data_IF_353187862855
#
_entry.id   IF_353187862855
#
_cell.length_a   1.000
_cell.length_b   1.000
_cell.length_c   1.000
_cell.angle_alpha   90.00
_cell.angle_beta   90.00
_cell.angle_gamma   90.00
#
_symmetry.space_group_name_H-M   'P 1'
#
loop_
_entity.id
_entity.type
_entity.pdbx_description
1 polymer ?
#
# COMPACT_ATOMS: atom_id res chain seq x y z
N UNK A 1 -20.05 -21.19 7.24
CA UNK A 1 -20.34 -21.57 6.36
C UNK A 1 -20.67 -20.24 5.05
N UNK A 2 -19.79 -19.97 4.37
CA UNK A 2 -19.37 -18.70 3.80
C UNK A 2 -20.51 -18.73 2.83
N UNK A 3 -21.06 -17.31 2.39
CA UNK A 3 -22.50 -17.08 2.08
C UNK A 3 -22.11 -17.24 0.29
N UNK A 4 -23.05 -17.25 0.00
CA UNK A 4 -22.85 -17.46 -1.46
C UNK A 4 -22.36 -16.47 -2.50
N UNK A 5 -21.17 -15.90 -3.31
CA UNK A 5 -20.84 -14.46 -3.73
C UNK A 5 -22.20 -13.54 -4.55
N UNK A 6 -23.33 -14.23 -4.81
CA UNK A 6 -24.21 -13.24 -5.69
C UNK A 6 -25.14 -12.94 -4.56
N UNK A 7 -25.51 -13.64 -3.34
CA UNK A 7 -26.07 -13.34 -2.38
C UNK A 7 -25.31 -12.19 -0.89
N UNK A 8 -24.31 -12.32 -1.25
CA UNK A 8 -23.62 -11.23 -0.59
C UNK A 8 -23.34 -9.92 -1.20
N UNK A 9 -23.22 -9.86 -2.52
CA UNK A 9 -23.66 -8.76 -3.24
C UNK A 9 -24.66 -7.58 -3.01
N UNK A 10 -25.66 -8.89 -3.30
CA UNK A 10 -27.39 -8.33 -3.18
C UNK A 10 -27.53 -7.96 -1.59
N UNK A 11 -26.91 -8.43 -0.70
CA UNK A 11 -26.69 -7.96 0.85
C UNK A 11 -25.99 -6.49 1.08
N UNK A 12 -25.12 -6.10 0.26
CA UNK A 12 -24.25 -5.62 0.36
C UNK A 12 -25.13 -4.07 -0.17
N UNK A 13 -25.51 -4.50 -1.19
CA UNK A 13 -26.88 -3.32 -2.60
C UNK A 13 -27.73 -2.93 -1.29
N UNK A 14 -28.53 -4.35 -0.72
CA UNK A 14 -29.74 -3.83 0.42
C UNK A 14 -29.31 -2.61 1.21
N UNK A 15 -28.00 -2.94 1.97
CA UNK A 15 -27.67 -2.39 2.94
C UNK A 15 -27.21 -0.77 2.79
N UNK A 16 -26.24 -0.84 1.24
CA UNK A 16 -25.90 0.82 0.60
C UNK A 16 -27.88 1.29 0.57
N UNK A 17 -28.64 0.84 0.11
CA UNK A 17 -29.89 1.37 0.19
C UNK A 17 -30.69 2.00 1.01
N UNK A 18 -30.90 0.73 2.66
CA UNK A 18 -30.75 1.68 3.50
C UNK A 18 -30.02 2.39 4.14
N UNK A 19 -28.71 2.56 3.96
CA UNK A 19 -27.83 3.83 4.42
C UNK A 19 -28.47 4.79 3.87
N UNK A 20 -28.16 4.97 2.11
CA UNK A 20 -28.40 6.10 1.55
C UNK A 20 -29.86 6.68 2.23
N UNK A 21 -31.11 6.28 2.34
CA UNK A 21 -32.34 6.37 2.38
C UNK A 21 -32.40 7.10 3.88
N UNK A 22 -31.68 6.23 4.80
CA UNK A 22 -31.55 6.87 6.19
C UNK A 22 -30.60 7.57 6.76
N UNK A 23 -29.84 7.92 5.61
CA UNK A 23 -28.49 9.38 6.23
C UNK A 23 -28.58 10.46 5.27
N UNK A 24 -28.67 9.80 3.86
CA UNK A 24 -28.57 11.47 2.69
C UNK A 24 -30.19 11.72 2.80
N UNK A 25 -31.01 10.99 2.77
CA UNK A 25 -32.63 11.37 2.11
C UNK A 25 -32.16 11.48 0.41
N UNK A 26 -31.60 11.07 0.12
CA UNK A 26 -31.86 10.86 -1.14
C UNK A 26 -32.38 9.85 -2.47
N UNK A 27 -32.97 9.93 -3.42
CA UNK A 27 -32.93 9.14 -4.51
C UNK A 27 -31.88 8.16 -4.98
N UNK A 28 -31.98 6.50 -5.19
CA UNK A 28 -31.40 6.12 -6.04
C UNK A 28 -31.67 6.06 -7.26
N UNK A 29 -30.84 5.85 -8.44
CA UNK A 29 -31.19 5.60 -9.34
C UNK A 29 -29.84 4.30 -10.13
N UNK A 30 -28.91 4.16 -9.90
CA UNK A 30 -28.58 2.43 -10.14
C UNK A 30 -27.85 2.44 -8.32
N UNK A 31 -27.93 0.95 -8.08
CA UNK A 31 -27.11 0.23 -7.86
C UNK A 31 -26.42 -0.89 -7.34
N UNK A 32 -25.46 -1.21 -7.54
CA UNK A 32 -24.47 -2.26 -7.51
C UNK A 32 -23.69 -3.03 -6.62
N UNK A 33 -24.32 -4.05 -6.04
CA UNK A 33 -23.13 -4.96 -5.57
C UNK A 33 -22.38 -5.33 -5.56
N UNK A 34 -21.04 -5.23 -5.07
CA UNK A 34 -19.58 -5.94 -5.29
C UNK A 34 -19.18 -6.76 -3.95
N UNK A 35 -17.92 -7.35 -4.32
CA UNK A 35 -17.51 -8.37 -3.43
C UNK A 35 -17.00 -8.03 -2.00
N UNK A 36 -16.44 -6.75 -2.60
CA UNK A 36 -15.83 -5.96 -1.15
C UNK A 36 -17.07 -5.03 -0.70
N UNK A 37 -18.36 -4.35 -1.29
CA UNK A 37 -19.42 -3.81 -0.65
C UNK A 37 -20.26 -3.34 -1.48
N UNK A 38 -20.91 -1.98 -2.02
CA UNK A 38 -21.52 -1.71 -2.63
C UNK A 38 -21.56 -0.06 -3.14
N UNK A 39 -22.12 -0.09 -4.94
CA UNK A 39 -21.84 1.36 -5.29
C UNK A 39 -22.78 1.87 -5.66
N UNK A 40 -23.62 2.67 -5.51
CA UNK A 40 -24.84 3.97 -6.13
C UNK A 40 -24.15 4.90 -6.75
N UNK A 41 -25.36 5.22 -7.63
CA UNK A 41 -25.48 6.71 -8.29
C UNK A 41 -26.64 7.25 -7.60
N UNK A 42 -26.57 8.58 -7.22
CA UNK A 42 -27.59 8.92 -6.77
C UNK A 42 -28.09 10.50 -7.62
N UNK A 43 -29.28 11.45 -7.06
CA UNK A 43 -29.55 12.11 -8.06
C UNK A 43 -29.19 12.88 -7.55
N UNK A 44 -28.90 14.23 -8.33
CA UNK A 44 -27.89 15.56 -8.31
C UNK A 44 -26.79 15.42 -7.95
N UNK A 45 -25.91 14.49 -8.88
CA UNK A 45 -24.40 14.76 -8.80
C UNK A 45 -23.78 14.09 -7.97
N UNK A 46 -24.45 13.19 -7.01
CA UNK A 46 -24.06 12.20 -6.00
C UNK A 46 -23.93 11.02 -6.14
N UNK A 47 -22.86 10.57 -5.12
CA UNK A 47 -22.14 8.94 -5.98
C UNK A 47 -22.45 8.39 -3.97
N UNK A 48 -22.39 7.32 -3.92
CA UNK A 48 -22.07 6.39 -2.88
C UNK A 48 -21.70 5.29 -2.87
N UNK A 49 -20.62 4.86 -1.72
CA UNK A 49 -19.97 3.70 -2.15
C UNK A 49 -20.14 3.38 -0.52
N UNK A 50 -20.68 1.62 -0.25
CA UNK A 50 -20.19 0.77 0.82
C UNK A 50 -19.24 -0.17 0.84
N UNK A 51 -18.09 0.28 1.90
CA UNK A 51 -16.96 -0.88 2.17
C UNK A 51 -17.00 -2.06 3.25
N UNK A 52 -17.24 -3.06 2.84
CA UNK A 52 -17.34 -3.92 4.05
C UNK A 52 -16.26 -5.10 4.38
N UNK A 53 -15.13 -5.15 3.01
CA UNK A 53 -13.90 -5.53 3.27
C UNK A 53 -12.92 -4.96 2.86
N UNK A 54 -11.51 -4.91 3.41
CA UNK A 54 -10.42 -3.90 2.69
C UNK A 54 -11.27 -2.37 2.92
N UNK A 55 -11.31 -2.57 3.76
CA UNK A 55 -11.78 -0.63 3.71
C UNK A 55 -11.09 0.47 4.16
N UNK A 56 -10.09 0.07 3.77
CA UNK A 56 -8.57 0.93 3.90
C UNK A 56 -8.56 1.15 2.38
N UNK A 57 -8.99 0.79 1.70
CA UNK A 57 -8.55 0.68 -0.25
C UNK A 57 -9.54 0.67 -0.91
N UNK A 58 -10.96 1.54 -0.37
CA UNK A 58 -12.17 1.70 -0.86
C UNK A 58 -12.11 3.24 -1.72
N UNK A 59 -11.52 4.02 -1.12
CA UNK A 59 -11.30 5.52 -1.38
C UNK A 59 -10.93 5.20 -3.17
N UNK A 60 -9.94 4.56 -3.52
CA UNK A 60 -10.04 4.91 -5.10
C UNK A 60 -10.73 4.31 -6.35
N UNK A 61 -11.56 3.15 -6.04
CA UNK A 61 -13.07 2.61 -6.24
C UNK A 61 -14.12 3.49 -5.88
N UNK A 62 -14.31 4.23 -4.89
CA UNK A 62 -15.35 4.87 -4.84
C UNK A 62 -15.26 6.43 -5.86
N UNK A 63 -14.10 6.84 -5.90
CA UNK A 63 -13.67 8.12 -6.24
C UNK A 63 -13.74 7.68 -8.37
N UNK A 64 -13.16 7.17 -8.27
CA UNK A 64 -12.66 6.57 -9.86
C UNK A 64 -14.63 6.44 -10.36
N UNK A 65 -15.68 5.91 -9.33
CA UNK A 65 -17.23 5.75 -10.16
C UNK A 65 -17.78 6.44 -9.83
N UNK A 66 -17.11 7.31 -9.17
CA UNK A 66 -18.05 8.78 -9.26
C UNK A 66 -17.66 9.94 -10.23
N UNK A 67 -16.22 9.03 -10.54
CA UNK A 67 -15.88 10.68 -11.94
C UNK A 67 -16.61 9.89 -13.00
N UNK A 68 -16.83 8.58 -13.21
CA UNK A 68 -17.22 8.14 -14.30
C UNK A 68 -18.96 8.18 -14.53
N UNK A 69 -19.95 8.79 -13.14
CA UNK A 69 -21.02 9.07 -13.03
C UNK A 69 -21.40 10.79 -13.27
N UNK A 70 -20.08 11.69 -13.01
CA UNK A 70 -19.81 12.94 -12.99
C UNK A 70 -20.30 13.35 -11.87
N UNK A 71 -20.39 12.86 -10.87
CA UNK A 71 -20.37 13.37 -8.92
C UNK A 71 -19.41 14.01 -8.52
N UNK A 72 -20.00 15.12 -7.88
CA UNK A 72 -19.27 16.21 -7.41
C UNK A 72 -19.45 16.24 -6.12
N UNK A 73 -19.85 15.15 -5.46
CA UNK A 73 -20.22 14.81 -4.03
C UNK A 73 -20.03 13.11 -3.63
N UNK A 74 -19.14 12.46 -2.65
CA UNK A 74 -18.84 11.24 -2.66
C UNK A 74 -19.39 10.84 -1.30
N UNK A 75 -20.03 10.05 -0.89
CA UNK A 75 -20.02 9.19 0.24
C UNK A 75 -19.77 7.99 0.28
N UNK A 76 -18.70 7.83 1.73
CA UNK A 76 -18.06 6.65 2.06
C UNK A 76 -18.66 5.91 2.72
N UNK A 77 -19.68 4.84 2.91
CA UNK A 77 -19.77 4.16 4.37
C UNK A 77 -18.80 2.83 4.80
N UNK A 78 -18.05 3.05 5.78
CA UNK A 78 -17.12 2.07 6.12
C UNK A 78 -17.74 1.71 7.71
N UNK A 79 -17.13 0.15 7.88
CA UNK A 79 -17.23 -0.72 8.80
C UNK A 79 -16.04 -0.59 9.95
N UNK A 80 -14.92 -0.24 9.66
CA UNK A 80 -13.52 0.19 9.82
C UNK A 80 -12.62 0.94 8.76
N UNK A 81 -11.70 1.38 9.63
CA UNK A 81 -10.61 2.28 8.50
C UNK A 81 -11.27 3.46 8.61
N UNK A 82 -11.80 4.15 8.74
CA UNK A 82 -12.42 5.22 8.95
C UNK A 82 -11.99 6.74 9.28
N UNK A 83 -10.43 6.35 10.16
CA UNK A 83 -9.81 7.45 10.23
C UNK A 83 -9.08 7.47 9.05
N UNK A 84 -8.10 6.47 8.31
CA UNK A 84 -7.83 6.70 7.19
C UNK A 84 -8.41 7.47 5.88
N UNK A 85 -9.55 6.75 5.61
CA UNK A 85 -10.55 7.17 4.89
C UNK A 85 -10.52 8.62 4.94
N UNK A 86 -10.94 8.91 6.00
CA UNK A 86 -11.65 10.50 6.63
C UNK A 86 -9.94 11.61 6.15
N UNK A 87 -9.41 10.99 6.61
CA UNK A 87 -7.86 11.51 6.06
C UNK A 87 -7.34 11.77 5.00
N UNK A 88 -7.72 10.35 4.19
CA UNK A 88 -7.42 10.70 2.58
C UNK A 88 -8.86 11.36 2.06
N UNK A 89 -10.02 11.67 2.33
CA UNK A 89 -10.68 12.45 1.98
C UNK A 89 -10.29 14.11 1.37
N UNK A 90 -9.85 14.36 2.77
CA UNK A 90 -9.49 15.76 2.86
C UNK A 90 -7.94 16.56 1.77
N UNK A 91 -7.29 15.52 1.44
CA UNK A 91 -6.65 15.59 -0.28
C UNK A 91 -7.03 15.76 -1.44
N UNK A 92 -8.57 15.04 -1.40
CA UNK A 92 -9.13 15.53 -2.90
C UNK A 92 -9.71 16.83 -3.03
N UNK A 93 -9.52 17.18 -4.03
CA UNK A 93 -10.40 18.63 -4.62
C UNK A 93 -12.68 18.34 -4.78
N UNK A 94 -12.25 16.61 -5.03
CA UNK A 94 -13.84 16.37 -4.61
C UNK A 94 -14.77 15.64 -3.12
N UNK A 95 -15.49 16.97 -2.77
CA UNK A 95 -16.07 16.51 -1.67
C UNK A 95 -16.36 14.97 -1.53
N UNK A 96 -15.75 14.49 -0.57
CA UNK A 96 -15.93 13.07 0.20
C UNK A 96 -15.96 13.27 1.44
N UNK A 97 -17.26 12.61 1.76
CA UNK A 97 -17.73 12.58 3.34
C UNK A 97 -17.69 10.61 3.53
N UNK A 98 -17.20 10.64 4.71
CA UNK A 98 -16.77 9.45 5.13
C UNK A 98 -17.61 9.16 6.44
N UNK A 99 -18.12 7.59 6.54
CA UNK A 99 -19.23 7.59 7.45
C UNK A 99 -18.71 6.02 7.97
N UNK A 100 -18.86 5.92 9.87
CA UNK A 100 -18.38 4.98 10.09
C UNK A 100 -20.35 4.23 10.77
N UNK A 101 -19.77 3.07 10.26
CA UNK A 101 -20.92 1.66 10.15
C UNK A 101 -20.88 0.96 11.33
N UNK A 102 -21.67 1.19 12.34
CA UNK A 102 -21.87 0.47 13.37
C UNK A 102 -23.23 -0.14 13.69
N UNK A 103 -23.44 -1.90 13.59
CA UNK A 103 -24.71 -2.54 13.50
C UNK A 103 -25.85 -1.86 12.82
N UNK A 104 -25.51 -0.85 11.73
CA UNK A 104 -26.75 -0.51 10.88
C UNK A 104 -26.53 0.97 10.79
N UNK A 105 -25.95 1.45 12.16
CA UNK A 105 -26.21 2.91 12.38
C UNK A 105 -24.71 3.73 11.36
N UNK A 106 -25.31 4.80 10.86
CA UNK A 106 -24.13 5.77 10.46
C UNK A 106 -23.82 6.61 11.29
N UNK A 107 -22.18 7.24 11.45
CA UNK A 107 -22.16 8.35 11.77
C UNK A 107 -21.36 9.27 11.23
N UNK A 108 -21.24 10.57 10.80
CA UNK A 108 -19.74 10.97 10.06
C UNK A 108 -19.04 10.86 11.25
N UNK A 109 -17.58 10.01 10.37
CA UNK A 109 -16.59 9.95 10.82
C UNK A 109 -15.52 11.16 11.02
N UNK A 110 -15.71 11.85 12.37
CA UNK A 110 -14.67 12.60 12.90
C UNK A 110 -13.34 12.69 12.25
N UNK A 111 -12.76 13.76 12.42
CA UNK A 111 -11.05 14.27 11.95
C UNK A 111 -10.46 13.14 12.18
N UNK A 112 -9.58 12.88 10.79
CA UNK A 112 -8.63 12.28 10.33
C UNK A 112 -7.77 12.52 11.29
N UNK A 113 -7.11 10.93 11.84
CA UNK A 113 -5.33 11.23 12.84
C UNK A 113 -5.16 10.96 12.02
N UNK A 114 -3.60 11.82 12.60
CA UNK A 114 -2.48 11.34 12.28
C UNK A 114 -1.84 10.21 11.97
N UNK A 115 -1.14 9.68 11.17
CA UNK A 115 0.03 8.62 11.18
C UNK A 115 0.97 8.54 12.65
N UNK A 116 0.69 7.77 13.11
CA UNK A 116 1.91 7.88 14.27
C UNK A 116 2.69 6.45 13.99
N UNK A 117 4.06 6.91 13.72
CA UNK A 117 5.30 5.69 13.43
C UNK A 117 5.75 4.98 14.57
N UNK A 118 5.16 3.83 14.63
CA UNK A 118 6.01 3.29 16.08
C UNK A 118 7.44 3.03 16.26
N UNK A 119 8.40 4.01 17.18
CA UNK A 119 9.63 3.52 16.95
C UNK A 119 10.06 2.27 16.78
N UNK A 120 11.78 2.25 15.58
CA UNK A 120 12.09 1.02 16.29
C UNK A 120 12.68 0.72 17.55
N UNK A 121 13.06 -0.87 17.74
CA UNK A 121 13.64 -1.33 18.99
C UNK A 121 15.01 -0.58 18.56
N UNK A 122 16.14 -0.50 19.74
CA UNK A 122 17.56 -0.25 19.76
C UNK A 122 18.22 -1.24 20.24
N UNK A 123 18.53 -1.89 18.70
CA UNK A 123 19.40 -3.56 18.60
C UNK A 123 20.48 -3.25 17.08
N UNK A 124 21.69 -2.20 18.06
CA UNK A 124 22.60 -2.10 16.57
C UNK A 124 23.52 -3.26 16.49
N UNK A 125 23.71 -4.10 17.11
CA UNK A 125 24.34 -5.46 16.79
C UNK A 125 23.49 -6.37 15.89
N UNK A 126 22.06 -6.66 16.29
CA UNK A 126 21.11 -7.34 15.44
C UNK A 126 21.26 -6.59 13.82
N UNK A 127 20.91 -5.67 13.78
CA UNK A 127 21.12 -4.19 12.59
C UNK A 127 22.32 -4.30 11.81
N UNK A 128 23.50 -4.28 12.74
CA UNK A 128 24.50 -4.80 12.02
C UNK A 128 24.98 -6.14 11.18
N UNK A 129 24.78 -6.58 11.92
CA UNK A 129 24.62 -8.15 11.73
C UNK A 129 23.52 -8.77 10.34
N UNK A 130 22.53 -8.04 9.78
CA UNK A 130 21.48 -7.84 8.90
C UNK A 130 22.44 -7.08 7.77
N UNK A 131 23.28 -6.19 8.24
CA UNK A 131 24.17 -5.35 7.03
C UNK A 131 25.51 -6.16 6.94
N UNK A 132 25.67 -6.70 7.70
CA UNK A 132 27.10 -7.41 7.64
C UNK A 132 27.19 -8.45 6.21
N UNK A 133 25.78 -9.36 6.39
CA UNK A 133 25.73 -10.21 5.13
C UNK A 133 24.88 -9.77 4.27
N UNK A 134 24.98 -8.14 3.92
CA UNK A 134 24.76 -8.00 2.86
C UNK A 134 23.38 -7.76 2.33
N UNK A 135 22.25 -7.47 3.46
CA UNK A 135 20.82 -7.37 3.27
C UNK A 135 20.87 -5.53 3.08
N UNK A 136 19.88 -5.30 2.52
CA UNK A 136 19.34 -3.88 2.55
C UNK A 136 18.14 -3.94 3.83
N UNK A 137 18.60 -3.29 5.26
CA UNK A 137 17.85 -2.96 6.14
C UNK A 137 17.07 -1.68 6.42
N UNK A 138 15.31 -2.09 6.23
CA UNK A 138 14.68 -1.47 5.94
C UNK A 138 13.73 -1.40 7.19
N UNK A 139 13.34 -0.15 7.79
CA UNK A 139 13.00 -0.19 8.88
C UNK A 139 11.28 0.01 8.51
N UNK A 140 9.93 -0.13 8.90
CA UNK A 140 8.69 0.23 9.10
C UNK A 140 7.97 0.12 9.94
N UNK A 141 7.43 0.80 10.51
CA UNK A 141 6.59 0.78 11.52
C UNK A 141 7.22 0.01 13.18
N UNK A 142 8.15 0.32 13.18
CA UNK A 142 9.13 -0.16 14.33
C UNK A 142 9.39 -1.47 14.46
N UNK A 143 9.26 -2.12 12.75
CA UNK A 143 9.72 -3.15 12.39
C UNK A 143 11.14 -3.27 11.50
N UNK A 144 11.69 -3.72 12.13
CA UNK A 144 13.74 -4.08 11.20
C UNK A 144 13.57 -4.85 10.35
N UNK A 145 13.66 -5.05 9.15
CA UNK A 145 13.70 -6.14 8.15
C UNK A 145 15.02 -6.16 7.95
N UNK A 146 15.52 -7.29 7.03
CA UNK A 146 16.77 -7.34 6.18
C UNK A 146 16.08 -7.87 4.48
N UNK A 147 16.38 -6.94 3.52
CA UNK A 147 15.61 -7.34 2.18
C UNK A 147 16.72 -7.87 1.64
N UNK A 148 15.96 -8.78 0.28
CA UNK A 148 17.39 -8.79 -0.75
C UNK A 148 16.53 -8.37 -2.02
N UNK A 149 16.82 -7.18 -2.74
CA UNK A 149 15.87 -6.80 -3.69
C UNK A 149 14.72 -6.76 -3.59
N UNK A 150 14.67 -5.85 -2.40
CA UNK A 150 12.91 -5.50 -2.20
C UNK A 150 12.02 -6.68 -1.25
N UNK A 151 13.10 -8.35 -1.04
CA UNK A 151 11.95 -9.26 -0.65
C UNK A 151 12.54 -9.63 0.72
N UNK A 152 12.10 -9.51 2.05
CA UNK A 152 12.58 -9.60 3.02
C UNK A 152 12.53 -11.22 3.58
N UNK A 153 13.63 -11.76 3.65
CA UNK A 153 14.46 -12.60 3.84
C UNK A 153 14.94 -12.83 5.46
N UNK A 154 15.15 -11.58 6.57
CA UNK A 154 15.18 -12.01 7.90
C UNK A 154 14.24 -10.83 8.51
N UNK A 155 14.32 -10.79 9.74
CA UNK A 155 13.14 -9.96 10.43
C UNK A 155 14.10 -9.75 12.26
N UNK A 156 14.06 -8.45 12.52
CA UNK A 156 14.74 -8.78 14.14
C UNK A 156 12.91 -8.78 14.58
N UNK A 157 13.15 -9.71 15.67
CA UNK A 157 12.13 -9.99 16.66
C UNK A 157 12.56 -9.28 18.15
N UNK A 158 11.58 -8.75 18.66
CA UNK A 158 11.67 -8.24 19.98
C UNK A 158 10.87 -8.62 21.24
N UNK A 159 10.94 -9.79 21.92
CA UNK A 159 9.39 -10.01 22.46
C UNK A 159 10.20 -10.97 23.93
N UNK A 160 9.69 -11.39 24.82
CA UNK A 160 9.75 -11.53 26.08
C UNK A 160 10.83 -13.10 26.08
N UNK A 161 10.71 -13.46 24.95
CA UNK A 161 11.94 -14.66 24.75
C UNK A 161 13.50 -14.19 24.49
N UNK A 162 13.50 -12.21 23.99
CA UNK A 162 14.44 -11.93 23.93
C UNK A 162 14.79 -11.72 22.42
N UNK A 163 16.12 -10.35 22.01
CA UNK A 163 15.98 -10.17 20.70
C UNK A 163 16.79 -11.08 19.75
N UNK A 164 16.49 -11.45 18.82
CA UNK A 164 16.72 -12.23 17.79
C UNK A 164 16.49 -11.92 16.79
N UNK A 165 17.26 -12.47 15.66
CA UNK A 165 16.82 -12.35 13.99
C UNK A 165 16.01 -13.72 13.36
N UNK A 166 14.83 -13.66 13.12
CA UNK A 166 14.38 -14.73 12.33
C UNK A 166 14.93 -14.65 10.87
N UNK A 167 14.93 -15.84 10.81
CA UNK A 167 15.02 -15.99 8.78
C UNK A 167 14.16 -17.00 8.56
N UNK A 168 13.59 -16.38 6.83
CA UNK A 168 12.94 -16.68 6.09
C UNK A 168 11.76 -15.43 5.19
N UNK A 169 11.30 -16.16 4.43
CA UNK A 169 10.47 -15.15 3.09
C UNK A 169 9.27 -15.46 3.96
N UNK A 170 8.66 -14.36 4.85
CA UNK A 170 7.40 -14.48 5.47
C UNK A 170 7.32 -15.16 6.43
N UNK A 171 6.14 -15.41 7.20
CA UNK A 171 6.05 -15.94 8.78
C UNK A 171 6.20 -17.43 8.89
N UNK A 172 5.23 -17.93 7.69
CA UNK A 172 5.42 -19.31 7.73
C UNK A 172 6.84 -20.00 7.26
N UNK A 173 7.36 -19.25 6.60
CA UNK A 173 8.56 -19.54 6.23
C UNK A 173 9.26 -19.47 7.30
N UNK A 174 9.18 -18.45 7.81
CA UNK A 174 10.57 -18.55 9.13
C UNK A 174 10.05 -19.44 10.27
N UNK A 175 8.81 -19.78 10.81
CA UNK A 175 8.39 -20.43 11.02
C UNK A 175 8.95 -22.25 10.87
N UNK A 176 9.19 -22.60 9.52
CA UNK A 176 9.51 -23.69 9.27
C UNK A 176 10.79 -23.55 8.93
N UNK A 177 11.58 -22.67 8.66
CA UNK A 177 12.80 -22.77 8.58
C UNK A 177 13.41 -22.53 9.74
N UNK A 178 12.68 -22.11 10.99
CA UNK A 178 13.35 -22.29 12.42
C UNK A 178 13.39 -23.77 12.45
N UNK A 179 11.99 -24.83 12.73
CA UNK A 179 12.25 -26.29 13.07
C UNK A 179 12.83 -26.79 11.95
N UNK A 180 13.27 -25.97 11.16
CA UNK A 180 14.29 -27.52 10.13
C UNK A 180 15.60 -27.36 10.63
N UNK A 181 15.97 -25.70 10.81
CA UNK A 181 17.45 -25.03 10.80
C UNK A 181 17.48 -24.92 11.94
N UNK A 182 16.90 -24.49 13.19
CA UNK A 182 16.88 -23.94 14.55
C UNK A 182 18.82 -24.29 15.12
N UNK A 183 19.74 -24.84 14.64
CA UNK A 183 20.72 -25.50 15.05
C UNK A 183 21.48 -24.26 13.97
N UNK A 184 21.24 -23.82 13.10
CA UNK A 184 22.05 -23.87 12.01
C UNK A 184 22.65 -22.06 12.80
N UNK A 185 23.81 -21.30 12.31
CA UNK A 185 24.34 -20.00 13.07
C UNK A 185 23.58 -18.68 12.18
N UNK A 186 23.01 -18.37 12.65
CA UNK A 186 21.93 -17.06 12.25
C UNK A 186 22.75 -16.45 11.21
N UNK A 187 24.20 -15.90 10.60
CA UNK A 187 24.68 -15.30 9.35
C UNK A 187 24.61 -16.48 8.47
N UNK A 188 24.99 -18.12 8.55
CA UNK A 188 24.46 -18.76 7.17
C UNK A 188 23.14 -19.55 6.94
N UNK A 189 22.27 -18.67 8.45
CA UNK A 189 21.32 -19.22 7.06
C UNK A 189 20.24 -18.04 6.98
N UNK A 190 21.36 -17.01 6.86
CA UNK A 190 20.41 -15.19 6.57
C UNK A 190 21.56 -15.78 4.83
N UNK A 191 22.58 -15.64 4.89
CA UNK A 191 23.33 -16.27 3.48
C UNK A 191 22.60 -17.50 2.31
N UNK A 192 22.48 -18.31 3.40
CA UNK A 192 21.12 -19.57 2.64
C UNK A 192 20.13 -19.10 2.02
N UNK A 193 19.03 -17.98 2.95
CA UNK A 193 17.71 -17.69 2.44
C UNK A 193 18.24 -16.64 1.20
N UNK A 194 19.30 -15.70 1.44
CA UNK A 194 19.48 -14.41 0.59
C UNK A 194 20.17 -14.93 -0.83
N UNK A 195 20.40 -15.91 -0.94
CA UNK A 195 21.43 -16.58 -1.88
C UNK A 195 20.40 -17.27 -2.89
N UNK A 196 19.31 -17.75 -2.15
CA UNK A 196 18.23 -18.31 -3.23
C UNK A 196 17.20 -17.27 -3.37
N UNK A 197 16.82 -15.98 -2.92
CA UNK A 197 15.95 -14.90 -3.77
C UNK A 197 16.71 -14.22 -4.41
N UNK A 198 18.33 -13.94 -4.24
CA UNK A 198 19.54 -12.92 -5.14
C UNK A 198 19.53 -14.27 -6.65
N UNK A 199 18.94 -15.37 -6.62
CA UNK A 199 19.36 -16.18 -7.51
C UNK A 199 17.82 -15.99 -8.56
N UNK A 200 16.85 -16.03 -7.79
CA UNK A 200 15.60 -15.91 -8.65
C UNK A 200 15.35 -14.30 -8.99
N UNK A 201 15.96 -13.15 -8.28
CA UNK A 201 15.60 -11.88 -8.74
C UNK A 201 16.87 -11.36 -9.36
N UNK A 202 17.47 -11.78 -10.51
CA UNK A 202 18.53 -11.24 -11.36
C UNK A 202 17.52 -10.60 -12.66
N UNK A 203 18.25 -10.52 -13.78
CA UNK A 203 17.99 -10.06 -15.05
C UNK A 203 17.64 -11.50 -15.44
N UNK A 204 16.89 -11.87 -16.62
CA UNK A 204 16.80 -12.96 -17.34
C UNK A 204 16.32 -14.14 -16.50
N UNK A 205 16.30 -14.53 -14.78
CA UNK A 205 15.87 -15.57 -14.13
C UNK A 205 14.86 -16.40 -14.46
N UNK A 206 14.28 -17.45 -14.59
CA UNK A 206 13.23 -18.08 -14.78
C UNK A 206 11.77 -17.64 -13.47
N UNK A 207 10.87 -17.63 -14.63
CA UNK A 207 10.05 -17.43 -13.64
C UNK A 207 9.57 -18.19 -12.48
N UNK A 208 9.30 -17.33 -11.32
CA UNK A 208 9.37 -18.03 -10.24
C UNK A 208 8.31 -17.66 -9.26
N UNK A 209 7.66 -17.84 -8.28
CA UNK A 209 6.74 -17.67 -6.76
C UNK A 209 7.57 -16.68 -6.52
N UNK A 210 8.75 -16.53 -5.58
CA UNK A 210 9.62 -15.38 -5.53
C UNK A 210 9.33 -14.43 -6.11
N UNK A 211 9.34 -14.06 -7.44
CA UNK A 211 9.27 -12.83 -8.25
C UNK A 211 7.65 -12.20 -8.20
N UNK A 212 6.70 -13.18 -7.76
CA UNK A 212 5.35 -12.40 -7.48
C UNK A 212 4.95 -11.74 -6.17
N UNK A 213 6.38 -11.93 -5.62
CA UNK A 213 5.81 -11.52 -3.54
C UNK A 213 7.02 -9.63 -3.66
N UNK A 214 6.38 -8.96 -3.45
CA UNK A 214 6.53 -7.70 -2.84
C UNK A 214 7.01 -7.29 -4.70
N UNK A 215 6.20 -7.09 -5.42
CA UNK A 215 6.75 -6.21 -6.60
C UNK A 215 7.25 -5.12 -6.56
N UNK A 216 6.37 -4.59 -5.86
CA UNK A 216 6.29 -2.43 -5.50
C UNK A 216 7.46 -2.06 -5.01
N UNK A 217 8.02 -3.27 -4.04
CA UNK A 217 9.60 -3.31 -2.92
C UNK A 217 10.36 -3.58 -3.73
N UNK A 218 10.60 -4.47 -4.98
CA UNK A 218 11.33 -5.00 -5.68
C UNK A 218 11.77 -3.64 -6.84
N UNK A 219 10.65 -2.96 -7.38
CA UNK A 219 10.84 -1.93 -7.94
C UNK A 219 11.75 -0.66 -6.77
N UNK A 220 10.92 -0.63 -5.76
CA UNK A 220 11.93 0.66 -4.92
C UNK A 220 12.62 -0.17 -5.03
N UNK A 221 13.69 -0.94 -5.03
CA UNK A 221 14.90 -1.48 -4.71
C UNK A 221 15.57 -0.92 -6.04
N UNK A 222 15.34 -1.09 -6.82
CA UNK A 222 16.00 -0.86 -8.29
C UNK A 222 16.37 0.64 -8.36
N UNK A 223 15.22 1.37 -7.40
CA UNK A 223 15.08 2.66 -7.73
C UNK A 223 16.28 3.28 -6.98
N UNK A 224 15.93 2.88 -5.02
CA UNK A 224 17.37 2.81 -4.43
C UNK A 224 19.02 3.18 -4.95
N UNK A 225 18.86 1.86 -5.59
CA UNK A 225 19.88 2.06 -6.15
C UNK A 225 20.83 2.83 -7.12
N UNK A 226 19.43 3.03 -8.05
CA UNK A 226 19.82 4.06 -8.99
C UNK A 226 18.54 5.57 -9.19
N UNK A 227 18.93 6.15 -8.09
CA UNK A 227 17.27 6.99 -8.29
C UNK A 227 17.99 8.20 -9.41
N UNK A 228 18.71 8.60 -10.02
CA UNK A 228 18.84 9.13 -11.53
C UNK A 228 17.62 8.29 -12.25
N UNK A 229 17.51 6.95 -12.54
CA UNK A 229 16.37 6.68 -13.28
C UNK A 229 14.99 7.76 -13.18
N UNK A 230 14.59 8.23 -11.89
CA UNK A 230 13.67 9.23 -11.98
C UNK A 230 13.94 10.67 -11.63
N UNK A 231 15.25 11.19 -11.78
CA UNK A 231 15.93 12.42 -11.72
C UNK A 231 15.87 12.77 -10.13
N UNK A 232 16.06 11.56 -9.18
CA UNK A 232 16.83 11.71 -7.97
C UNK A 232 18.13 11.90 -7.44
N UNK A 233 18.49 12.32 -6.55
CA UNK A 233 19.85 12.20 -6.35
C UNK A 233 20.33 11.23 -5.32
N UNK A 234 19.17 10.98 -4.53
CA UNK A 234 19.45 10.22 -3.35
C UNK A 234 17.84 9.50 -2.41
N UNK A 235 17.53 8.52 -2.80
CA UNK A 235 16.39 8.00 -2.13
C UNK A 235 17.31 6.62 -0.76
N UNK A 236 15.91 7.00 0.24
CA UNK A 236 16.05 6.50 0.83
C UNK A 236 14.56 5.22 1.28
N UNK A 237 14.23 4.36 1.86
CA UNK A 237 13.28 2.92 1.98
C UNK A 237 12.29 4.12 2.85
N UNK A 238 11.26 4.27 3.06
CA UNK A 238 10.87 5.39 3.50
C UNK A 238 9.31 4.18 4.48
N UNK A 239 8.64 4.51 5.19
CA UNK A 239 7.46 3.37 5.88
C UNK A 239 6.48 4.01 4.82
N UNK A 240 5.17 2.74 4.56
CA UNK A 240 4.19 3.28 4.26
C UNK A 240 2.98 4.24 4.97
N UNK A 241 2.50 4.96 4.74
CA UNK A 241 1.06 5.28 5.58
C UNK A 241 0.09 4.70 6.57
N UNK A 242 -0.14 2.81 5.82
CA UNK A 242 -0.54 2.02 6.96
C UNK A 242 0.40 0.88 6.50
N UNK A 243 0.33 -0.10 8.03
CA UNK A 243 1.11 -0.61 8.09
C UNK A 243 0.72 -2.38 7.08
N UNK A 244 1.62 -2.52 7.12
CA UNK A 244 1.46 -4.16 6.00
C UNK A 244 1.24 -5.18 6.94
N UNK A 245 0.41 -6.10 6.29
CA UNK A 245 -0.27 -7.34 7.74
C UNK A 245 0.66 -8.43 7.21
N UNK A 246 0.82 -8.43 5.98
CA UNK A 246 1.55 -9.64 5.34
C UNK A 246 2.32 -9.57 3.98
N UNK A 247 3.23 -10.51 3.44
CA UNK A 247 4.00 -10.01 2.03
C UNK A 247 3.19 -10.54 0.92
N UNK A 248 1.78 -11.31 1.07
CA UNK A 248 1.03 -11.15 -0.42
C UNK A 248 0.21 -10.21 -0.75
N UNK A 249 0.02 -9.61 0.37
CA UNK A 249 -0.93 -8.36 0.00
C UNK A 249 0.15 -7.45 -0.91
N UNK A 250 -0.79 -7.21 -1.84
CA UNK A 250 0.21 -5.82 -2.93
C UNK A 250 -0.30 -4.41 -2.48
N UNK A 251 0.96 -3.56 -1.45
CA UNK A 251 0.57 -2.71 -1.00
C UNK A 251 1.75 -1.71 -1.15
N UNK A 252 2.02 -0.62 -2.06
CA UNK A 252 2.59 0.12 -2.74
C UNK A 252 4.00 0.20 -2.26
N UNK A 253 4.99 0.49 -2.08
CA UNK A 253 6.16 0.85 -1.56
C UNK A 253 6.68 1.85 -1.42
N UNK A 254 6.96 2.34 -0.54
CA UNK A 254 6.98 4.28 -0.21
C UNK A 254 9.07 4.46 0.16
N UNK A 255 9.28 5.38 -0.49
CA UNK A 255 10.97 5.85 -0.57
C UNK A 255 10.85 7.67 -0.57
N UNK A 256 11.82 8.23 0.32
CA UNK A 256 11.57 9.66 0.40
C UNK A 256 13.47 9.88 -0.37
N UNK A 257 13.63 11.32 -0.43
CA UNK A 257 14.86 11.60 -0.61
C UNK A 257 15.11 13.08 -1.28
N UNK A 258 15.86 13.19 -2.07
CA UNK A 258 15.95 14.55 -3.09
C UNK A 258 16.27 14.53 -4.37
N UNK A 259 15.61 15.32 -5.36
CA UNK A 259 15.43 15.23 -6.65
C UNK A 259 16.93 15.93 -6.73
N UNK A 260 17.12 15.91 -8.11
CA UNK A 260 18.73 16.89 -8.43
C UNK A 260 19.04 18.06 -8.03
N UNK A 261 17.75 18.86 -8.27
CA UNK A 261 17.90 20.13 -7.98
C UNK A 261 18.27 20.24 -6.18
N UNK A 262 17.68 19.20 -5.63
CA UNK A 262 18.04 19.39 -4.02
C UNK A 262 15.99 19.76 -3.56
N UNK A 263 15.33 19.39 -4.07
CA UNK A 263 13.60 19.92 -3.63
C UNK A 263 13.76 18.06 -3.17
N UNK A 264 13.16 17.92 -1.98
CA UNK A 264 12.52 16.80 -1.21
C UNK A 264 11.12 15.94 -1.55
N UNK A 265 11.21 14.47 -2.02
CA UNK A 265 10.64 13.91 -2.84
C UNK A 265 10.17 12.79 -1.92
N UNK A 266 9.07 12.50 -2.06
CA UNK A 266 8.28 11.42 -1.77
C UNK A 266 7.96 10.16 -3.03
N UNK A 267 8.22 9.11 -3.32
CA UNK A 267 8.10 8.45 -4.25
C UNK A 267 7.62 6.91 -3.53
N UNK A 268 6.38 7.02 -4.66
CA UNK A 268 5.64 5.81 -4.10
C UNK A 268 5.63 4.57 -5.88
N UNK A 269 5.94 3.51 -5.39
CA UNK A 269 6.29 2.18 -6.23
C UNK A 269 4.70 1.27 -6.20
N UNK A 270 4.22 1.17 -7.47
CA UNK A 270 3.36 -0.12 -7.39
C UNK A 270 3.67 -0.56 -8.85
N UNK A 271 2.82 -1.95 -8.82
CA UNK A 271 2.95 -2.85 -9.95
C UNK A 271 1.27 -3.53 -10.09
N UNK A 272 1.16 -3.22 -11.26
CA UNK A 272 -0.30 -3.58 -11.32
C UNK A 272 -1.38 -2.25 -11.73
N UNK A 273 -2.34 -2.86 -11.74
CA UNK A 273 -3.88 -1.99 -11.60
C UNK A 273 -3.96 -2.05 -9.84
N UNK A 274 -4.15 -0.56 -9.60
CA UNK A 274 -4.30 -0.32 -8.26
C UNK A 274 -5.45 1.00 -8.17
N UNK A 275 -6.45 1.05 -7.96
CA UNK A 275 -7.49 2.43 -7.71
C UNK A 275 -7.11 3.00 -6.64
N UNK A 276 -6.76 2.41 -5.38
CA UNK A 276 -6.53 2.99 -4.30
C UNK A 276 -4.72 3.66 -4.59
N UNK A 277 -4.24 3.37 -5.25
CA UNK A 277 -2.74 3.78 -5.26
C UNK A 277 -2.69 5.25 -5.06
N UNK A 278 -3.61 6.19 -5.62
CA UNK A 278 -3.31 7.81 -5.69
C UNK A 278 -3.72 8.09 -4.27
N UNK A 279 -5.00 7.74 -3.33
CA UNK A 279 -5.24 8.17 -2.34
C UNK A 279 -4.32 7.39 -0.85
N UNK A 280 -3.53 6.42 -1.90
CA UNK A 280 -2.36 5.77 -0.48
C UNK A 280 -0.67 6.66 -0.64
N UNK A 281 -0.71 7.20 -2.33
CA UNK A 281 0.09 7.85 -2.18
C UNK A 281 0.09 9.36 -1.92
N UNK A 282 -0.82 10.00 -1.61
CA UNK A 282 -1.38 11.42 -1.35
C UNK A 282 -1.12 11.18 0.16
N UNK A 283 -1.52 9.99 0.72
CA UNK A 283 -1.36 9.61 2.39
C UNK A 283 0.01 9.66 2.76
N UNK A 284 0.88 9.09 1.70
CA UNK A 284 2.27 8.69 2.16
C UNK A 284 2.82 10.48 2.23
N UNK A 285 2.53 10.59 1.41
CA UNK A 285 3.29 12.42 1.61
C UNK A 285 3.09 13.24 2.21
N UNK A 286 1.37 13.30 2.83
CA UNK A 286 1.18 13.92 3.87
C UNK A 286 1.18 13.01 5.19
N UNK A 287 2.03 11.71 5.33
CA UNK A 287 2.68 11.27 6.70
C UNK A 287 3.99 11.52 6.70
N UNK A 288 4.68 11.74 5.53
CA UNK A 288 6.24 11.95 5.76
C UNK A 288 6.80 13.20 5.37
N UNK A 289 6.14 13.91 4.77
CA UNK A 289 6.61 14.99 4.80
C UNK A 289 5.12 15.87 3.19
N UNK A 290 4.54 16.55 4.03
CA UNK A 290 3.40 17.32 3.34
C UNK A 290 3.88 18.35 2.44
N UNK A 291 4.97 18.94 2.40
CA UNK A 291 5.63 19.73 1.35
C UNK A 291 6.75 19.47 0.46
N UNK A 292 6.93 18.03 -0.13
CA UNK A 292 7.54 17.29 -0.58
C UNK A 292 6.94 17.31 -1.80
N UNK A 293 7.91 17.17 -2.96
CA UNK A 293 7.21 16.73 -4.65
C UNK A 293 6.53 15.13 -4.56
N UNK A 294 5.45 14.62 -4.68
CA UNK A 294 4.93 13.28 -4.85
C UNK A 294 5.36 13.02 -6.13
N UNK A 295 5.92 11.97 -6.22
CA UNK A 295 6.03 10.78 -7.61
C UNK A 295 5.60 9.37 -7.10
N UNK A 296 4.58 9.12 -8.12
CA UNK A 296 3.90 7.94 -8.44
C UNK A 296 4.90 6.97 -9.83
N UNK A 297 5.36 6.09 -9.45
CA UNK A 297 6.45 5.47 -10.34
C UNK A 297 5.55 3.94 -10.71
N UNK A 298 5.25 3.66 -11.47
CA UNK A 298 4.48 2.25 -12.38
C UNK A 298 4.97 1.88 -13.82
N UNK A 299 5.02 0.77 -13.92
CA UNK A 299 5.56 0.45 -15.18
C UNK A 299 4.38 1.01 -16.51
N UNK A 300 4.63 1.23 -17.43
CA UNK A 300 3.98 1.69 -18.30
C UNK A 300 2.91 1.29 -19.12
N UNK A 301 2.96 -0.25 -18.65
CA UNK A 301 1.51 -0.76 -18.68
C UNK A 301 0.61 -0.95 -17.60
N UNK A 302 0.73 -0.19 -16.56
CA UNK A 302 0.39 -0.59 -15.85
C UNK A 302 -0.63 1.37 -15.44
N UNK A 303 -0.36 2.31 -16.54
CA UNK A 303 -0.52 3.56 -16.72
C UNK A 303 -1.44 3.61 -17.26
N UNK A 304 -3.02 3.21 -16.74
CA UNK A 304 -4.17 3.70 -17.41
C UNK A 304 -4.63 5.28 -16.95
N UNK A 305 -5.58 5.53 -17.94
CA UNK A 305 -6.25 6.79 -17.81
C UNK A 305 -7.23 7.16 -16.70
N UNK A 306 -7.90 6.21 -15.98
CA UNK A 306 -8.20 6.01 -14.38
C UNK A 306 -7.02 7.04 -13.74
N UNK A 307 -6.10 6.22 -13.21
CA UNK A 307 -5.26 6.83 -12.62
C UNK A 307 -4.49 8.07 -12.75
N UNK A 308 -4.48 8.55 -13.67
CA UNK A 308 -3.97 9.96 -14.57
C UNK A 308 -5.32 11.09 -13.75
N UNK A 309 -6.91 10.23 -14.12
CA UNK A 309 -7.83 10.90 -13.70
C UNK A 309 -7.87 10.98 -12.03
N UNK A 310 -7.61 10.66 -11.42
CA UNK A 310 -7.83 10.10 -9.38
C UNK A 310 -6.62 11.07 -9.55
N UNK A 311 -5.73 11.21 -10.05
CA UNK A 311 -4.15 11.86 -9.63
C UNK A 311 -4.72 13.86 -9.86
N UNK A 312 -5.48 13.95 -10.77
CA UNK A 312 -5.99 15.28 -11.50
C UNK A 312 -6.77 15.58 -10.01
N UNK A 313 -7.72 14.43 -9.42
CA UNK A 313 -8.52 15.06 -8.47
C UNK A 313 -7.87 15.35 -7.11
N UNK A 314 -6.51 15.17 -6.79
CA UNK A 314 -6.01 15.33 -5.64
C UNK A 314 -5.63 17.13 -5.76
N UNK A 315 -5.71 18.04 -4.51
CA UNK A 315 -5.43 19.40 -4.50
C UNK A 315 -4.39 19.47 -4.77
N UNK A 316 -2.74 19.14 -4.26
CA UNK A 316 -1.75 18.70 -5.51
C UNK A 316 -1.63 17.83 -5.70
N UNK A 317 -1.29 17.45 -7.28
CA UNK A 317 -1.34 16.57 -7.74
C UNK A 317 -0.02 16.26 -7.68
N UNK A 318 0.38 14.56 -7.93
CA UNK A 318 1.77 13.82 -8.00
C UNK A 318 2.38 13.93 -9.65
N UNK A 319 3.38 13.92 -9.43
CA UNK A 319 3.72 13.57 -10.70
C UNK A 319 3.82 11.71 -11.35
N UNK A 320 3.45 11.28 -12.18
CA UNK A 320 3.13 9.88 -12.41
C UNK A 320 4.33 9.85 -13.31
N UNK A 321 4.98 9.14 -13.03
CA UNK A 321 6.14 8.53 -14.11
C UNK A 321 6.69 7.05 -14.14
N UNK A 322 5.78 6.97 -15.35
CA UNK A 322 5.79 5.47 -16.22
C UNK A 322 7.38 4.92 -16.52
N UNK A 323 7.38 3.51 -15.74
CA UNK A 323 8.81 3.39 -16.37
C UNK A 323 8.65 2.11 -17.36
N UNK A 324 9.51 1.72 -18.47
CA UNK A 324 9.59 0.74 -18.90
C UNK A 324 9.54 -0.24 -18.54
N UNK A 325 8.80 -1.17 -18.98
CA UNK A 325 7.97 -2.60 -18.25
C UNK A 325 8.94 -3.59 -18.02
N UNK A 326 10.76 -3.69 -18.61
CA UNK A 326 11.27 -4.41 -18.62
C UNK A 326 11.94 -3.92 -17.32
N UNK A 327 11.47 -3.19 -16.24
CA UNK A 327 12.30 -2.79 -15.23
C UNK A 327 12.81 -4.00 -14.25
N UNK A 328 12.46 -4.62 -14.41
CA UNK A 328 12.82 -5.86 -13.85
C UNK A 328 14.38 -6.54 -14.27
N UNK A 329 14.80 -6.27 -15.28
CA UNK A 329 15.75 -6.52 -16.62
C UNK A 329 16.85 -5.32 -16.23
N UNK A 330 16.78 -4.53 -15.05
CA UNK A 330 17.52 -3.14 -14.83
C UNK A 330 18.88 -4.14 -13.56
N UNK A 331 19.73 -4.13 -14.38
CA UNK A 331 21.29 -4.17 -13.17
C UNK A 331 21.60 -3.03 -12.13
N UNK A 332 21.91 -3.47 -11.28
CA UNK A 332 22.27 -3.15 -9.99
C UNK A 332 24.04 -3.08 -10.16
N UNK A 333 24.32 -1.95 -11.29
CA UNK A 333 26.06 -1.58 -11.01
C UNK A 333 26.37 -1.42 -9.55
#
# INVERSE_FOLDING_TARGET
MALDPERRRQLHAMKLKSLVRDYLDDSIEEVVGTDDGALATLSGARFAALAEERCERAMGGALASALRSAADEVHVFASDSTDVLARRAELFSTSVKVWEVNGGVATSADSPKPVTEKPAPDVPELVSTLQDSGLEVVTEHGVIVGEVVGLEVARIICDAQGDRIEVGVGAHDREAFALLHGNMPTVEAIEQVANVVRFHRTPAAEPHPLNRLGAERWLRSHLLAQPARIGASELKAAPPPVQRTNLKEAVPAVAAGHLDDGVDVVVVCAVGIDLDLIPFAADARLFLDPQATLMVVIPQRDAHSVLYDLANQLIDPPLVVPIDDAWREWTTS
#
